data_IF_845624746719
#
_entry.id   IF_845624746719
#
_cell.length_a   1.000
_cell.length_b   1.000
_cell.length_c   1.000
_cell.angle_alpha   90.00
_cell.angle_beta   90.00
_cell.angle_gamma   90.00
#
_symmetry.space_group_name_H-M   'P 1'
#
loop_
_entity.id
_entity.type
_entity.pdbx_description
1 polymer ?
#
# COMPACT_ATOMS: atom_id res chain seq x y z
N UNK A 1 6.57 -12.09 -17.89
CA UNK A 1 7.58 -11.35 -17.91
C UNK A 1 7.01 -9.93 -17.35
N UNK A 2 7.87 -9.64 -16.30
CA UNK A 2 7.44 -8.29 -15.89
C UNK A 2 7.94 -6.74 -16.31
N UNK A 3 8.87 -7.08 -17.66
CA UNK A 3 9.61 -5.69 -18.63
C UNK A 3 8.76 -4.96 -18.94
N UNK A 4 7.36 -5.15 -18.86
CA UNK A 4 6.57 -4.08 -19.43
C UNK A 4 5.61 -3.03 -18.39
N UNK A 5 5.67 -3.98 -17.54
CA UNK A 5 5.08 -3.09 -16.40
C UNK A 5 5.42 -2.00 -15.90
N UNK A 6 4.60 -0.75 -15.42
CA UNK A 6 5.06 0.65 -15.22
C UNK A 6 4.49 1.03 -13.95
N UNK A 7 4.13 0.02 -13.32
CA UNK A 7 2.90 0.58 -12.16
C UNK A 7 3.56 -0.46 -10.98
N UNK A 8 3.61 -0.36 -9.77
CA UNK A 8 3.84 -0.97 -8.55
C UNK A 8 2.72 -0.93 -7.74
N UNK A 9 1.89 -1.96 -7.26
CA UNK A 9 0.85 -1.85 -6.01
C UNK A 9 2.00 -2.56 -4.69
N UNK A 10 2.55 -1.64 -3.76
CA UNK A 10 2.99 -2.24 -2.85
C UNK A 10 2.78 -3.30 -1.84
N UNK A 11 1.07 -3.22 -1.20
CA UNK A 11 0.41 -3.69 -0.47
C UNK A 11 -0.88 -4.00 -1.27
N UNK A 12 -0.29 -4.88 -2.24
CA UNK A 12 -2.38 -5.24 -2.87
C UNK A 12 -3.12 -5.62 -2.33
N UNK A 13 -3.05 -6.79 -1.25
CA UNK A 13 -4.32 -7.54 -0.43
C UNK A 13 -5.05 -7.64 -1.47
N UNK A 14 -6.20 -8.10 -1.21
CA UNK A 14 -7.56 -8.35 -2.17
C UNK A 14 -7.74 -7.47 -3.70
N UNK A 15 -6.71 -6.55 -3.61
CA UNK A 15 -6.76 -5.51 -5.02
C UNK A 15 -8.02 -4.77 -5.24
N UNK A 16 -8.40 -4.34 -3.96
CA UNK A 16 -10.41 -4.35 -3.96
C UNK A 16 -10.25 -2.83 -4.48
N UNK A 17 -9.72 -1.77 -4.38
CA UNK A 17 -9.99 -0.47 -4.87
C UNK A 17 -9.29 -0.26 -6.30
N UNK A 18 -8.89 -1.55 -7.17
CA UNK A 18 -8.53 -1.20 -8.68
C UNK A 18 -9.97 -1.84 -9.42
N UNK A 19 -10.09 -1.12 -10.37
CA UNK A 19 -10.93 -1.33 -11.20
C UNK A 19 -11.09 -2.63 -12.08
N UNK A 20 -9.82 -3.25 -12.87
CA UNK A 20 -8.99 -3.92 -13.30
C UNK A 20 -8.59 -4.51 -11.92
N UNK A 21 -8.90 -5.41 -11.10
CA UNK A 21 -7.87 -6.12 -10.88
C UNK A 21 -6.65 -6.95 -11.00
N UNK A 22 -6.69 -6.99 -12.35
CA UNK A 22 -5.31 -7.65 -12.96
C UNK A 22 -5.07 -6.80 -14.25
N UNK A 23 -4.82 -5.54 -13.77
CA UNK A 23 -4.45 -4.35 -14.59
C UNK A 23 -3.14 -4.66 -14.98
N UNK A 24 -2.78 -5.27 -16.60
CA UNK A 24 -1.68 -5.95 -17.43
C UNK A 24 -0.01 -5.21 -16.97
N UNK A 25 -0.24 -3.66 -16.44
CA UNK A 25 1.15 -3.01 -16.34
C UNK A 25 0.80 -2.71 -15.27
N UNK A 26 0.47 -3.55 -14.03
CA UNK A 26 0.75 -3.28 -12.51
C UNK A 26 1.20 -4.16 -12.45
N UNK A 27 2.58 -4.30 -11.69
CA UNK A 27 2.96 -5.30 -10.50
C UNK A 27 2.38 -5.40 -9.22
N UNK A 28 1.79 -6.51 -8.85
CA UNK A 28 1.43 -6.12 -7.11
C UNK A 28 1.95 -7.15 -6.21
N UNK A 29 2.56 -6.45 -5.16
CA UNK A 29 3.05 -7.23 -4.06
C UNK A 29 2.12 -7.13 -3.10
N UNK A 30 1.71 -8.39 -1.95
CA UNK A 30 2.32 -8.14 -0.65
C UNK A 30 3.59 -9.19 0.09
N UNK A 31 3.08 -8.90 1.22
CA UNK A 31 4.24 -9.76 2.61
C UNK A 31 3.41 -11.44 2.74
N UNK A 32 2.12 -11.17 2.05
CA UNK A 32 1.15 -12.50 2.52
C UNK A 32 0.72 -12.81 1.18
N UNK A 33 0.32 -14.31 1.01
CA UNK A 33 -0.42 -15.04 -0.15
C UNK A 33 -1.50 -16.04 0.66
N UNK A 34 -2.13 -15.38 0.67
CA UNK A 34 -3.43 -16.39 1.02
C UNK A 34 -4.86 -16.51 0.34
N UNK A 35 -5.21 -18.08 0.90
CA UNK A 35 -6.12 -18.46 -0.58
C UNK A 35 -7.51 -18.34 0.31
N UNK A 36 -8.58 -18.59 -0.91
CA UNK A 36 -9.27 -18.49 -0.19
C UNK A 36 -10.13 -19.52 0.77
N UNK A 37 -11.06 -18.78 1.51
CA UNK A 37 -11.79 -19.58 3.24
C UNK A 37 -10.65 -19.13 4.46
N UNK A 38 -9.95 -18.74 4.45
CA UNK A 38 -8.68 -17.99 5.43
C UNK A 38 -9.24 -17.22 6.57
N UNK A 39 -10.20 -16.71 5.71
CA UNK A 39 -11.37 -15.81 6.47
C UNK A 39 -12.45 -16.17 6.39
N UNK A 40 -13.07 -16.75 7.35
CA UNK A 40 -14.28 -17.60 7.59
C UNK A 40 -15.44 -16.61 7.29
N UNK A 41 -15.52 -15.27 7.48
CA UNK A 41 -16.61 -14.49 7.23
C UNK A 41 -16.80 -13.73 5.93
N UNK A 42 -15.28 -13.76 5.16
CA UNK A 42 -14.92 -13.64 3.52
C UNK A 42 -14.53 -14.24 2.55
N UNK A 43 -15.42 -15.61 2.53
CA UNK A 43 -14.69 -16.93 2.02
C UNK A 43 -14.53 -16.82 0.78
N UNK A 44 -14.58 -15.97 0.21
CA UNK A 44 -14.21 -15.68 -1.16
C UNK A 44 -12.83 -14.59 -1.47
N UNK A 45 -12.54 -14.13 -0.39
CA UNK A 45 -11.44 -13.10 -0.29
C UNK A 45 -10.17 -13.75 -0.16
N UNK A 46 -8.76 -13.28 -1.24
CA UNK A 46 -7.72 -14.33 -1.29
C UNK A 46 -6.71 -13.14 -1.06
N UNK A 47 -5.54 -13.33 -0.90
CA UNK A 47 -4.53 -12.34 -1.61
C UNK A 47 -3.41 -13.34 -2.52
N UNK A 48 -3.34 -12.37 -3.52
CA UNK A 48 -2.84 -13.44 -4.48
C UNK A 48 -1.80 -12.55 -5.23
N UNK A 49 -0.57 -12.11 -4.90
CA UNK A 49 0.12 -11.08 -4.85
C UNK A 49 1.10 -11.86 -6.49
N UNK A 50 1.25 -10.68 -7.29
CA UNK A 50 2.66 -11.59 -8.76
C UNK A 50 3.71 -11.77 -7.62
N UNK A 51 4.35 -11.45 -6.70
CA UNK A 51 5.22 -11.83 -6.14
C UNK A 51 5.09 -11.49 -4.64
N UNK A 52 5.63 -12.36 -3.93
CA UNK A 52 5.32 -12.36 -2.27
C UNK A 52 6.92 -11.61 -1.90
N UNK A 53 6.56 -10.02 -1.19
CA UNK A 53 7.43 -9.08 -0.90
C UNK A 53 7.17 -7.97 0.31
N UNK A 54 8.17 -7.95 1.48
CA UNK A 54 8.15 -6.97 1.96
C UNK A 54 8.32 -5.56 1.32
N UNK A 55 7.17 -4.99 1.47
CA UNK A 55 7.15 -3.35 1.22
C UNK A 55 8.60 -2.55 1.83
N UNK A 56 8.95 -2.90 3.06
CA UNK A 56 10.54 -2.53 3.53
C UNK A 56 11.43 -2.56 2.85
N UNK A 57 11.68 -3.53 1.93
CA UNK A 57 12.74 -3.97 1.24
C UNK A 57 12.49 -4.48 -0.20
N UNK A 58 11.76 -3.36 -1.09
CA UNK A 58 11.80 -3.70 -2.80
C UNK A 58 12.88 -4.29 -3.33
N UNK A 59 12.45 -5.83 -3.44
CA UNK A 59 13.81 -6.21 -4.48
C UNK A 59 13.57 -5.66 -6.12
N UNK A 60 13.70 -4.42 -6.41
CA UNK A 60 13.69 -3.69 -7.52
C UNK A 60 14.64 -2.84 -7.79
N UNK A 61 15.09 -2.61 -8.71
CA UNK A 61 16.38 -1.05 -8.61
C UNK A 61 15.50 -0.04 -8.97
N UNK A 62 16.60 1.23 -8.50
CA UNK A 62 15.92 2.19 -8.26
C UNK A 62 15.02 2.63 -10.09
N UNK A 63 13.71 3.53 -9.50
CA UNK A 63 13.44 4.39 -11.05
C UNK A 63 12.86 3.31 -11.65
N UNK A 64 12.50 1.93 -11.15
CA UNK A 64 12.08 1.16 -12.00
C UNK A 64 10.55 1.58 -12.07
N UNK A 65 10.04 2.40 -12.16
CA UNK A 65 8.24 2.27 -11.75
C UNK A 65 7.93 4.15 -12.10
N UNK A 66 6.87 4.63 -12.98
CA UNK A 66 5.90 5.32 -13.53
C UNK A 66 5.39 5.57 -12.21
N UNK A 67 4.80 4.61 -11.58
CA UNK A 67 3.64 4.98 -10.44
C UNK A 67 3.53 4.07 -9.84
N UNK A 68 3.73 4.64 -8.53
CA UNK A 68 3.89 3.87 -7.06
C UNK A 68 2.49 3.99 -6.04
N UNK A 69 1.65 2.57 -5.95
CA UNK A 69 0.93 2.84 -4.83
C UNK A 69 0.85 2.11 -4.07
N UNK A 70 1.09 3.23 -2.39
CA UNK A 70 1.19 2.42 -1.64
C UNK A 70 -0.12 2.43 -0.39
N UNK A 71 -0.80 1.66 0.18
CA UNK A 71 -1.54 1.28 1.07
C UNK A 71 -1.43 0.58 2.15
N UNK A 72 -0.57 0.41 3.06
CA UNK A 72 0.08 -0.22 4.32
C UNK A 72 -0.97 -0.51 4.69
N UNK A 73 -1.01 -1.39 6.11
CA UNK A 73 -2.10 -1.53 6.56
C UNK A 73 -1.76 -0.11 7.90
N UNK A 74 -3.10 -0.33 8.38
CA UNK A 74 -3.24 1.00 8.67
C UNK A 74 -3.88 0.61 10.34
N UNK A 75 -4.39 -0.36 10.79
CA UNK A 75 -5.24 -0.83 11.72
C UNK A 75 -4.10 -1.25 12.86
N UNK A 76 -4.40 -0.28 14.39
CA UNK A 76 -3.13 -0.26 15.62
C UNK A 76 -4.28 -1.41 16.50
N UNK A 77 -5.36 -0.44 16.78
CA UNK A 77 -6.42 -1.15 17.74
C UNK A 77 -6.95 -2.37 17.04
N UNK A 78 -6.58 -3.58 16.81
CA UNK A 78 -7.24 -4.56 16.62
C UNK A 78 -6.91 -5.93 17.13
N UNK A 79 -7.82 -6.58 17.50
CA UNK A 79 -7.57 -8.23 17.63
C UNK A 79 -6.93 -8.59 16.22
N UNK A 80 -5.58 -9.21 16.85
CA UNK A 80 -5.03 -9.98 16.14
C UNK A 80 -5.53 -10.96 14.92
N UNK A 81 -6.64 -11.83 15.50
CA UNK A 81 -7.40 -12.87 14.83
C UNK A 81 -8.56 -12.83 14.25
N UNK A 82 -8.75 -11.54 14.15
CA UNK A 82 -10.00 -10.64 13.71
C UNK A 82 -10.05 -10.47 12.65
N UNK A 83 -11.16 -10.93 11.77
CA UNK A 83 -11.42 -10.70 10.09
C UNK A 83 -10.98 -9.48 9.50
N UNK A 84 -10.69 -8.30 9.98
CA UNK A 84 -10.36 -6.66 10.13
C UNK A 84 -8.83 -6.99 9.90
N UNK A 85 -8.10 -7.35 10.65
CA UNK A 85 -6.77 -7.95 10.80
C UNK A 85 -6.26 -8.91 9.89
N UNK A 86 -6.82 -10.03 9.51
CA UNK A 86 -6.61 -10.82 8.62
C UNK A 86 -6.71 -10.06 7.30
N UNK A 87 -7.38 -8.97 6.69
CA UNK A 87 -7.91 -8.19 5.43
C UNK A 87 -7.20 -7.45 5.38
N UNK A 88 -6.99 -6.61 6.21
CA UNK A 88 -6.30 -5.15 5.92
C UNK A 88 -5.14 -5.23 6.42
N UNK A 89 -4.44 -6.37 6.99
CA UNK A 89 -3.51 -6.48 7.82
C UNK A 89 -3.26 -5.29 9.36
N UNK A 90 -2.04 -5.45 9.94
CA UNK A 90 -1.75 -4.99 11.19
C UNK A 90 -0.67 -3.96 11.80
N UNK A 91 -0.63 -3.00 12.36
CA UNK A 91 0.48 -1.87 12.11
C UNK A 91 1.41 -2.65 13.38
N UNK A 92 2.54 -2.67 13.26
CA UNK A 92 3.45 -3.87 14.55
C UNK A 92 4.26 -2.69 15.06
N UNK A 93 4.55 -3.09 16.59
CA UNK A 93 5.19 -2.15 17.41
C UNK A 93 5.68 -1.10 16.66
N UNK A 94 6.49 -1.12 16.17
CA UNK A 94 7.65 -0.36 15.57
C UNK A 94 6.91 0.36 14.14
N UNK A 95 5.67 0.35 14.16
CA UNK A 95 5.20 0.94 12.66
C UNK A 95 5.81 2.14 12.20
N UNK A 96 5.70 3.57 12.70
CA UNK A 96 6.46 4.47 12.56
C UNK A 96 7.52 4.37 11.67
N UNK A 97 8.64 3.41 12.07
CA UNK A 97 10.10 3.08 11.36
C UNK A 97 9.64 2.24 10.25
N UNK A 98 8.64 1.32 10.35
CA UNK A 98 8.36 0.37 8.49
C UNK A 98 7.57 1.28 8.00
N UNK A 99 6.47 2.18 8.11
CA UNK A 99 5.75 3.35 7.40
C UNK A 99 7.23 4.12 6.63
N UNK A 100 8.25 4.51 7.44
CA UNK A 100 8.88 4.98 6.88
C UNK A 100 10.03 4.37 6.17
N UNK A 101 10.50 3.64 5.97
CA UNK A 101 11.17 2.51 5.36
C UNK A 101 10.13 2.12 3.83
N UNK A 102 9.41 1.85 4.23
CA UNK A 102 8.47 1.46 3.16
C UNK A 102 8.09 2.43 2.19
N UNK A 103 7.92 3.82 2.47
CA UNK A 103 7.58 5.10 1.79
C UNK A 103 9.14 5.20 1.06
N UNK A 104 10.44 5.04 1.70
CA UNK A 104 11.65 5.30 1.17
C UNK A 104 11.60 4.52 0.30
N UNK A 105 11.31 3.34 0.40
CA UNK A 105 11.87 2.24 -0.73
C UNK A 105 10.57 2.60 -2.03
N UNK A 106 9.43 2.90 -1.63
CA UNK A 106 8.76 3.42 -2.91
C UNK A 106 8.87 4.60 -3.57
N UNK A 107 9.64 5.40 -3.11
CA UNK A 107 10.58 6.39 -3.48
C UNK A 107 11.49 6.55 -4.33
N UNK A 108 12.36 5.82 -3.77
CA UNK A 108 13.53 5.15 -4.34
C UNK A 108 13.31 4.41 -5.81
N UNK A 109 12.53 3.46 -5.52
CA UNK A 109 11.47 2.47 -7.08
C UNK A 109 10.96 3.17 -7.71
N UNK A 110 10.67 4.99 -7.76
CA UNK A 110 9.54 5.40 -8.39
C UNK A 110 10.68 6.08 -9.21
N UNK A 111 10.39 6.09 -10.74
CA UNK A 111 11.08 7.47 -11.53
C UNK A 111 10.85 8.97 -11.35
N UNK A 112 11.97 9.43 -11.52
CA UNK A 112 11.77 11.09 -12.22
C UNK A 112 10.78 11.30 -12.13
N UNK A 113 10.00 12.30 -11.69
CA UNK A 113 8.64 12.83 -12.69
C UNK A 113 7.70 11.87 -12.35
N UNK A 114 7.63 10.78 -11.88
CA UNK A 114 6.70 9.47 -11.32
C UNK A 114 5.70 10.14 -10.60
N UNK A 115 5.03 9.47 -10.50
CA UNK A 115 3.73 9.14 -9.21
C UNK A 115 3.60 8.40 -8.12
N UNK A 116 3.37 8.59 -7.02
CA UNK A 116 3.33 8.10 -5.58
C UNK A 116 1.65 8.67 -5.28
N UNK A 117 1.06 7.25 -5.34
CA UNK A 117 -0.21 7.57 -4.51
C UNK A 117 -0.73 7.00 -2.73
N UNK A 118 -0.71 7.38 -2.17
CA UNK A 118 -0.41 7.27 -0.92
C UNK A 118 -2.34 6.76 -0.30
N UNK A 119 -2.49 5.54 -0.02
CA UNK A 119 -3.94 5.97 0.65
C UNK A 119 -4.00 5.46 2.40
N UNK A 120 -4.54 5.71 2.82
CA UNK A 120 -4.74 5.93 4.33
C UNK A 120 -6.03 5.83 4.49
N UNK A 121 -6.45 4.93 5.88
CA UNK A 121 -7.42 4.80 6.81
C UNK A 121 -7.19 5.59 8.10
N UNK A 122 -7.74 6.76 8.46
CA UNK A 122 -7.42 7.49 9.87
C UNK A 122 -7.61 7.01 11.01
N UNK A 123 -8.14 6.06 11.12
CA UNK A 123 -8.91 5.44 12.15
C UNK A 123 -8.68 5.09 13.35
N UNK A 124 -7.26 5.20 13.05
CA UNK A 124 -6.58 4.83 14.50
C UNK A 124 -4.98 5.65 14.84
N UNK A 125 -5.03 6.56 13.63
CA UNK A 125 -3.57 7.16 13.54
C UNK A 125 -4.38 8.16 12.67
N UNK A 126 -4.07 9.47 12.57
CA UNK A 126 -3.79 10.79 11.40
C UNK A 126 -3.09 10.89 10.54
N UNK A 127 -3.78 10.82 9.51
CA UNK A 127 -3.05 11.04 8.18
C UNK A 127 -1.42 11.95 8.05
N UNK A 128 -2.24 12.83 9.02
CA UNK A 128 -1.06 14.08 9.06
C UNK A 128 0.11 13.72 10.37
N UNK A 129 -0.09 12.55 11.23
CA UNK A 129 1.04 11.77 11.65
C UNK A 129 1.68 11.52 10.75
N UNK A 130 1.40 10.43 9.82
CA UNK A 130 2.26 9.25 9.06
C UNK A 130 2.79 10.18 7.78
N UNK A 131 2.10 11.68 7.66
CA UNK A 131 2.77 12.26 6.88
C UNK A 131 3.84 13.03 7.20
N UNK A 132 4.28 13.20 8.28
CA UNK A 132 5.59 13.70 9.00
C UNK A 132 6.68 13.09 8.91
N UNK A 133 6.40 11.46 8.95
CA UNK A 133 7.00 10.52 8.95
C UNK A 133 7.85 10.67 7.72
N UNK A 134 7.41 10.72 6.11
CA UNK A 134 7.74 10.37 5.23
C UNK A 134 8.58 11.67 4.45
N UNK A 135 8.70 12.86 5.37
CA UNK A 135 9.27 13.81 4.96
C UNK A 135 9.16 14.32 3.57
N UNK A 136 8.31 14.39 3.05
CA UNK A 136 8.10 14.86 1.71
C UNK A 136 6.48 15.08 1.44
N UNK A 137 6.60 16.33 0.98
CA UNK A 137 5.53 17.07 0.80
C UNK A 137 4.24 16.40 -0.49
N UNK A 138 3.06 16.39 -0.16
CA UNK A 138 2.15 15.92 -1.33
C UNK A 138 2.17 17.28 -2.00
N UNK A 139 1.11 16.84 -3.19
CA UNK A 139 0.95 17.68 -4.25
C UNK A 139 -0.53 17.76 -3.62
N UNK A 140 -1.55 16.65 -3.55
CA UNK A 140 -2.49 17.32 -3.28
C UNK A 140 -3.54 15.78 -2.98
N UNK A 141 -4.65 16.03 -2.52
CA UNK A 141 -5.45 14.78 -1.78
C UNK A 141 -6.58 14.46 -1.91
N UNK A 142 -7.79 13.50 -1.86
CA UNK A 142 -8.78 13.26 -1.52
C UNK A 142 -9.52 12.98 -0.45
N UNK A 143 -10.39 13.28 0.17
CA UNK A 143 -11.08 12.00 1.66
C UNK A 143 -12.08 11.85 0.72
N UNK A 144 -12.53 10.37 0.85
CA UNK A 144 -13.11 9.26 0.34
C UNK A 144 -13.70 8.25 1.37
N UNK A 145 -15.58 8.03 1.15
CA UNK A 145 -15.95 7.41 1.76
C UNK A 145 -17.26 8.03 3.04
N UNK A 146 -18.36 7.44 3.43
CA UNK A 146 -19.15 7.63 3.54
C UNK A 146 -18.65 8.80 4.96
N UNK A 147 -17.36 8.68 5.90
CA UNK A 147 -17.21 9.08 7.04
C UNK A 147 -16.29 9.94 7.12
N UNK A 148 -15.85 10.28 5.33
CA UNK A 148 -14.53 10.74 4.52
C UNK A 148 -13.00 10.51 5.68
N UNK A 149 -12.93 9.26 6.62
CA UNK A 149 -11.47 9.03 6.93
C UNK A 149 -10.75 8.19 6.16
N UNK A 150 -11.06 7.82 4.78
CA UNK A 150 -10.28 7.04 3.83
C UNK A 150 -9.63 8.44 3.43
N UNK A 151 -8.42 8.57 3.10
CA UNK A 151 -7.87 10.03 2.46
C UNK A 151 -6.84 9.09 1.49
N UNK A 152 -6.86 9.36 0.00
CA UNK A 152 -5.62 9.31 -0.89
C UNK A 152 -5.08 10.46 -1.67
N UNK A 153 -4.05 10.56 -1.14
CA UNK A 153 -2.82 11.46 -1.01
C UNK A 153 -1.84 11.25 -2.10
N UNK A 154 -1.73 12.12 -3.18
CA UNK A 154 -0.62 12.32 -4.31
C UNK A 154 0.40 12.64 -3.64
N UNK A 155 1.80 12.39 -4.36
CA UNK A 155 3.02 12.90 -4.56
C UNK A 155 3.64 12.69 -5.80
N UNK A 156 4.51 13.60 -6.63
CA UNK A 156 5.39 13.51 -7.45
C UNK A 156 6.62 13.97 -7.16
N UNK A 157 7.65 12.74 -7.78
CA UNK A 157 8.80 12.62 -7.44
C UNK A 157 9.78 14.05 -8.76
N UNK A 158 10.14 15.06 -8.53
CA UNK A 158 10.45 16.06 -8.81
C UNK A 158 12.04 16.12 -8.57
N UNK A 159 12.63 15.89 -7.17
CA UNK A 159 13.79 15.57 -6.99
C UNK A 159 14.29 14.08 -6.29
#
# INVERSE_FOLDING_TARGET
MMMNKIILDVCCGGRTFWFNRRHPNTVYIDIRREEKGFIKERPNFEVNPDMVMDFRDLQFADESFKMVVFDPPHLKNVGKNSWLAKKYGMLGENWEQDLKKGFDECWRVLEMNGVLIFKWAERDVKVSEILKLFGREPLFGHPTGRSGHTKWVCFMKLQ
#
